data_IF_104395592805
#
_entry.id   IF_104395592805
#
_cell.length_a   1.000
_cell.length_b   1.000
_cell.length_c   1.000
_cell.angle_alpha   90.00
_cell.angle_beta   90.00
_cell.angle_gamma   90.00
#
_symmetry.space_group_name_H-M   'P 1'
#
loop_
_entity.id
_entity.type
_entity.pdbx_description
1 polymer ?
#
# COMPACT_ATOMS: atom_id res chain seq x y z
N UNK A 1 11.43 -27.23 -2.90
CA UNK A 1 11.80 -25.84 -3.30
C UNK A 1 9.99 -25.42 -2.88
N UNK A 2 9.35 -24.90 -1.84
CA UNK A 2 8.08 -25.11 -1.47
C UNK A 2 7.94 -23.42 -2.41
N UNK A 3 6.88 -23.18 -2.70
CA UNK A 3 6.40 -22.27 -3.85
C UNK A 3 5.38 -21.57 -2.71
N UNK A 4 5.69 -20.03 -2.86
CA UNK A 4 4.36 -19.18 -2.13
C UNK A 4 3.38 -19.14 -2.85
N UNK A 5 2.56 -18.79 -1.80
CA UNK A 5 0.61 -18.92 -2.23
C UNK A 5 0.68 -17.84 -3.06
N UNK A 6 -0.41 -17.90 -3.90
CA UNK A 6 -1.12 -16.86 -4.98
C UNK A 6 -1.02 -15.48 -4.25
N UNK A 7 -1.95 -15.37 -3.10
CA UNK A 7 -1.96 -14.26 -2.11
C UNK A 7 -0.67 -13.95 -1.61
N UNK A 8 0.70 -14.36 -1.22
CA UNK A 8 1.65 -14.00 -0.77
C UNK A 8 1.93 -12.88 -1.96
N UNK A 9 2.31 -13.98 -3.35
CA UNK A 9 2.78 -13.35 -4.83
C UNK A 9 1.85 -11.75 -4.55
N UNK A 10 0.95 -11.91 -4.70
CA UNK A 10 -0.35 -10.79 -5.13
C UNK A 10 0.33 -10.13 -4.11
N UNK A 11 0.21 -10.13 -2.87
CA UNK A 11 0.55 -8.75 -1.75
C UNK A 11 2.03 -8.30 -2.10
N UNK A 12 2.79 -8.82 -2.36
CA UNK A 12 4.08 -8.73 -2.92
C UNK A 12 4.42 -7.54 -4.33
N UNK A 13 3.55 -8.18 -5.33
CA UNK A 13 3.07 -7.35 -6.20
C UNK A 13 2.75 -5.75 -6.02
N UNK A 14 1.61 -6.03 -5.51
CA UNK A 14 0.63 -4.90 -4.66
C UNK A 14 2.01 -3.92 -4.28
N UNK A 15 2.68 -4.20 -2.94
CA UNK A 15 3.24 -3.64 -2.30
C UNK A 15 4.29 -2.67 -3.06
N UNK A 16 5.62 -3.82 -4.15
CA UNK A 16 6.11 -3.68 -5.25
C UNK A 16 5.69 -1.96 -5.93
N UNK A 17 4.47 -2.72 -6.68
CA UNK A 17 3.93 -1.58 -7.49
C UNK A 17 3.74 -0.03 -6.38
N UNK A 18 2.93 -0.33 -5.36
CA UNK A 18 2.57 0.95 -4.63
C UNK A 18 4.20 1.89 -4.34
N UNK A 19 5.16 1.20 -3.74
CA UNK A 19 6.75 1.58 -3.29
C UNK A 19 7.25 2.33 -5.07
N UNK A 20 6.94 1.78 -6.03
CA UNK A 20 7.37 2.42 -7.60
C UNK A 20 6.30 3.82 -8.23
N UNK A 21 5.21 3.81 -6.84
CA UNK A 21 4.56 5.33 -7.30
C UNK A 21 5.16 6.06 -5.89
N UNK A 22 4.88 5.77 -5.16
CA UNK A 22 5.44 6.62 -3.93
C UNK A 22 6.83 7.19 -4.10
N UNK A 23 8.04 6.61 -4.61
CA UNK A 23 9.45 6.99 -5.10
C UNK A 23 9.46 7.50 -6.05
N UNK A 24 8.26 7.72 -7.07
CA UNK A 24 8.45 8.16 -8.49
C UNK A 24 7.44 9.50 -8.36
N UNK A 25 7.81 10.46 -8.27
CA UNK A 25 7.59 12.14 -8.52
C UNK A 25 6.15 12.22 -9.44
N UNK A 26 7.31 11.67 -10.89
CA UNK A 26 6.32 11.92 -11.74
C UNK A 26 5.50 10.94 -12.63
N UNK A 27 5.48 10.25 -11.54
CA UNK A 27 3.94 9.10 -11.66
C UNK A 27 2.84 9.79 -11.81
N UNK A 28 1.65 9.81 -12.67
CA UNK A 28 0.60 10.08 -12.24
C UNK A 28 0.07 9.79 -11.60
N UNK A 29 0.11 8.90 -10.46
CA UNK A 29 -0.53 8.60 -9.16
C UNK A 29 -0.08 9.02 -7.85
N UNK A 30 1.25 9.44 -8.06
CA UNK A 30 2.07 10.11 -6.89
C UNK A 30 1.34 11.04 -6.20
N UNK A 31 0.89 12.58 -6.59
CA UNK A 31 -0.37 13.31 -5.80
C UNK A 31 -1.27 12.29 -4.95
N UNK A 32 -1.73 11.47 -5.70
CA UNK A 32 -2.92 10.75 -4.39
C UNK A 32 -2.30 10.04 -3.64
N UNK A 33 -1.17 9.44 -3.86
CA UNK A 33 -0.48 8.59 -2.17
C UNK A 33 0.05 9.89 -1.33
N UNK A 34 1.02 10.29 -2.00
CA UNK A 34 1.26 11.80 -1.04
C UNK A 34 0.73 12.41 -0.26
N UNK A 35 -0.85 12.99 -1.29
CA UNK A 35 -1.65 13.79 0.03
C UNK A 35 -2.46 12.78 1.18
N UNK A 36 -1.98 11.45 1.25
CA UNK A 36 -2.60 10.43 1.96
C UNK A 36 -1.52 10.14 2.66
N UNK A 37 -0.33 10.64 2.70
CA UNK A 37 0.67 10.11 3.37
C UNK A 37 0.81 10.99 4.51
N UNK A 38 0.42 10.68 5.71
CA UNK A 38 1.04 11.25 7.48
C UNK A 38 2.13 11.27 7.50
N UNK A 39 2.59 12.52 7.89
CA UNK A 39 3.91 13.60 8.16
C UNK A 39 4.69 13.24 9.69
N UNK A 40 4.00 12.17 10.31
CA UNK A 40 4.11 11.88 11.64
C UNK A 40 4.51 10.18 11.63
N UNK A 41 3.66 9.67 11.07
CA UNK A 41 3.59 7.78 10.97
C UNK A 41 4.36 7.31 9.65
N UNK A 42 4.74 8.42 8.53
CA UNK A 42 4.85 7.95 7.17
C UNK A 42 3.49 6.85 6.81
N UNK A 43 2.43 6.34 7.39
CA UNK A 43 1.44 5.47 6.81
C UNK A 43 0.44 6.45 6.10
N UNK A 44 -0.08 5.75 5.35
CA UNK A 44 -1.15 6.34 4.17
C UNK A 44 -2.13 5.98 4.75
N UNK A 45 -3.10 7.36 5.07
CA UNK A 45 -4.55 7.75 5.70
C UNK A 45 -5.27 6.58 4.00
N UNK A 46 -5.94 5.83 5.19
CA UNK A 46 -7.21 4.71 4.23
C UNK A 46 -8.35 5.91 3.97
N UNK A 47 -8.49 5.54 3.04
CA UNK A 47 -9.80 6.29 2.20
C UNK A 47 -11.54 4.98 2.92
N UNK A 48 -12.27 5.87 3.91
CA UNK A 48 -13.54 6.01 3.79
C UNK A 48 -14.24 5.41 2.52
N UNK A 49 -14.48 3.92 2.66
CA UNK A 49 -14.90 3.28 1.04
C UNK A 49 -16.90 2.79 1.41
N UNK A 50 -17.47 3.49 0.64
CA UNK A 50 -18.83 3.42 0.91
C UNK A 50 -19.04 1.68 0.32
N UNK A 51 -18.72 1.35 -0.49
CA UNK A 51 -19.27 -0.07 -1.27
C UNK A 51 -17.99 -0.90 -1.44
N UNK A 52 -18.28 -1.90 -1.84
CA UNK A 52 -17.97 -3.23 -1.45
C UNK A 52 -16.77 -3.10 -2.73
N UNK A 53 -17.04 -2.89 -3.72
CA UNK A 53 -16.15 -2.92 -5.27
C UNK A 53 -15.08 -1.96 -4.74
N UNK A 54 -15.46 -0.60 -4.54
CA UNK A 54 -14.18 0.14 -4.15
C UNK A 54 -13.17 -0.40 -3.48
N UNK A 55 -13.95 -1.02 -2.07
CA UNK A 55 -12.85 -1.46 -0.50
C UNK A 55 -12.37 -2.27 -1.26
N UNK A 56 -12.25 -3.22 -2.79
CA UNK A 56 -11.78 -4.39 -2.87
C UNK A 56 -10.91 -3.72 -4.65
N UNK A 57 -10.90 -2.44 -4.62
CA UNK A 57 -10.08 -1.43 -5.81
C UNK A 57 -8.41 -1.79 -5.34
N UNK A 58 -7.77 -1.66 -6.11
CA UNK A 58 -6.57 -1.26 -6.29
C UNK A 58 -6.06 0.19 -4.54
N UNK A 59 -6.97 0.95 -4.58
CA UNK A 59 -6.13 2.10 -3.77
C UNK A 59 -6.64 1.85 -2.37
N UNK A 60 -7.43 1.28 -1.84
CA UNK A 60 -7.68 0.89 -0.36
C UNK A 60 -6.25 -0.35 0.03
N UNK A 61 -6.90 -1.33 -1.26
CA UNK A 61 -6.15 -2.72 -0.94
C UNK A 61 -4.36 -2.15 -1.10
N UNK A 62 -3.95 -1.26 -1.90
CA UNK A 62 -2.70 -1.05 -1.50
C UNK A 62 -2.23 0.00 -0.58
N UNK A 63 -3.07 0.59 -0.04
CA UNK A 63 -2.82 1.32 0.99
C UNK A 63 -2.80 0.56 2.60
N UNK A 64 -3.47 -0.59 2.33
CA UNK A 64 -3.50 -1.52 3.51
C UNK A 64 -2.35 -2.06 3.23
N UNK A 65 -1.87 -2.62 2.57
CA UNK A 65 -1.19 -3.58 2.63
C UNK A 65 0.62 -3.00 2.63
N UNK A 66 0.32 -1.83 1.87
CA UNK A 66 1.74 -0.76 2.33
C UNK A 66 1.47 -0.42 3.96
N UNK A 67 0.65 0.06 4.74
CA UNK A 67 0.80 0.71 6.21
C UNK A 67 1.02 -1.36 6.87
N UNK A 68 0.64 -2.09 6.36
CA UNK A 68 1.11 -3.24 7.13
C UNK A 68 2.43 -3.76 7.16
N UNK A 69 3.42 -3.37 5.53
CA UNK A 69 4.46 -3.52 5.69
C UNK A 69 5.48 -2.32 6.75
N UNK A 70 4.68 -1.46 6.77
CA UNK A 70 5.46 -0.34 8.08
C UNK A 70 5.64 -0.65 9.34
N UNK A 71 4.43 -1.58 9.34
CA UNK A 71 4.17 -1.79 10.87
C UNK A 71 5.31 -3.27 11.68
N UNK A 72 5.37 -4.31 10.70
CA UNK A 72 6.39 -4.98 10.59
C UNK A 72 7.71 -4.21 10.83
N UNK A 73 7.89 -3.40 10.30
CA UNK A 73 9.74 -2.62 10.79
C UNK A 73 9.67 -2.53 12.22
N UNK A 74 8.25 -1.75 12.82
CA UNK A 74 8.44 -1.03 14.51
C UNK A 74 8.20 -2.32 15.33
N UNK A 75 8.20 -3.65 15.21
CA UNK A 75 8.51 -4.10 16.34
C UNK A 75 9.48 -5.04 16.08
N UNK A 76 10.71 -4.73 16.02
CA UNK A 76 12.19 -5.05 16.13
C UNK A 76 13.14 -3.70 16.57
N UNK A 77 12.60 -3.30 17.73
CA UNK A 77 13.30 -2.52 18.98
C UNK A 77 12.48 -3.03 20.08
#
# INVERSE_FOLDING_TARGET
MELDSVDAIAKRRILCKVQSIVNNPSHPLYSVFAEQKSSFSQRLITFRCSTERHRRSFLPTAIKIYNSSLSVFHTHI
#
